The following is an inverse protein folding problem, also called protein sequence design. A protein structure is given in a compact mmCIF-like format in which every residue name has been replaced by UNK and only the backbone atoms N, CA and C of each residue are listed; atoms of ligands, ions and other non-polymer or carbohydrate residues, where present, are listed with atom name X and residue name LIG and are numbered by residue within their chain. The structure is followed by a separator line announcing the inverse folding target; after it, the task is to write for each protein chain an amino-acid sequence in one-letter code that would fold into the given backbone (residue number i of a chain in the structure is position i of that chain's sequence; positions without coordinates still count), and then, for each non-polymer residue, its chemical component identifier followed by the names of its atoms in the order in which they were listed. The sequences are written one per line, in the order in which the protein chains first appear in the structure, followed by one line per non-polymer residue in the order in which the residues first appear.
data_IF_267236326683
#
_entry.id   IF_267236326683
#
_cell.length_a   1.000
_cell.length_b   1.000
_cell.length_c   1.000
_cell.angle_alpha   90.00
_cell.angle_beta   90.00
_cell.angle_gamma   90.00
#
_symmetry.space_group_name_H-M   'P 1'
#
loop_
_entity.id
_entity.type
_entity.pdbx_description
1 polymer ?
#
# COMPACT_ATOMS: atom_id res chain seq x y z
N UNK A 1 -7.08 -46.10 20.53
CA UNK A 1 -6.09 -45.44 19.79
C UNK A 1 -5.86 -44.00 20.70
N UNK A 2 -4.50 -43.81 21.80
CA UNK A 2 -4.34 -42.72 22.15
C UNK A 2 -3.25 -41.77 21.14
N UNK A 3 -4.33 -40.56 20.57
CA UNK A 3 -3.20 -39.34 20.05
C UNK A 3 -2.52 -38.83 21.08
N UNK A 4 -1.25 -39.50 20.88
CA UNK A 4 0.11 -38.06 21.55
C UNK A 4 0.01 -36.59 20.22
N UNK A 5 -0.43 -35.88 21.45
CA UNK A 5 -0.12 -34.87 20.43
C UNK A 5 0.74 -34.21 21.04
N UNK A 6 2.07 -33.81 19.84
CA UNK A 6 3.01 -33.44 19.53
C UNK A 6 2.47 -32.09 19.96
N UNK A 7 3.33 -31.41 21.38
CA UNK A 7 3.14 -29.70 21.44
C UNK A 7 4.54 -29.27 21.14
N UNK A 8 4.49 -28.48 19.54
CA UNK A 8 5.28 -27.83 18.96
C UNK A 8 5.33 -26.80 19.74
N UNK A 9 6.70 -26.50 20.56
CA UNK A 9 7.15 -25.71 21.66
C UNK A 9 7.50 -24.62 20.46
N UNK A 10 6.73 -23.14 20.15
CA UNK A 10 7.20 -22.20 19.29
C UNK A 10 8.07 -21.35 20.49
N UNK A 11 9.43 -21.84 20.74
CA UNK A 11 10.21 -20.93 21.59
C UNK A 11 9.69 -19.54 21.20
N UNK A 12 9.06 -18.92 22.61
CA UNK A 12 8.68 -17.75 22.50
C UNK A 12 9.74 -17.01 23.47
N UNK A 13 11.06 -16.80 22.89
CA UNK A 13 12.62 -16.27 23.39
C UNK A 13 12.26 -14.80 23.41
N UNK A 14 11.92 -14.07 24.90
CA UNK A 14 11.30 -12.89 24.71
C UNK A 14 12.36 -12.52 26.13
N UNK A 15 13.44 -13.05 25.52
CA UNK A 15 15.10 -11.98 26.46
C UNK A 15 15.59 -10.69 25.63
N UNK A 16 15.70 -9.66 26.42
CA UNK A 16 16.18 -8.10 25.52
C UNK A 16 15.61 -7.63 25.28
N UNK A 17 14.25 -7.58 25.08
CA UNK A 17 13.31 -6.58 24.28
C UNK A 17 14.22 -6.18 22.78
N UNK A 18 14.84 -6.91 22.12
CA UNK A 18 15.31 -6.80 20.87
C UNK A 18 14.37 -7.53 20.10
N UNK A 19 13.96 -7.31 19.22
CA UNK A 19 12.70 -8.24 18.00
C UNK A 19 13.13 -7.52 16.53
N UNK A 20 13.13 -8.33 15.40
CA UNK A 20 13.75 -8.28 14.09
C UNK A 20 12.96 -8.74 13.46
N UNK A 21 12.35 -7.94 12.14
CA UNK A 21 11.17 -8.73 11.60
C UNK A 21 11.33 -8.42 10.36
N UNK A 22 11.12 -9.43 9.06
CA UNK A 22 11.52 -9.82 7.98
C UNK A 22 10.18 -9.48 7.07
N UNK A 23 10.30 -8.75 6.23
CA UNK A 23 9.36 -8.39 4.98
C UNK A 23 9.66 -8.88 3.69
N UNK A 24 9.11 -9.14 3.04
CA UNK A 24 7.93 -10.17 3.35
C UNK A 24 8.45 -11.34 4.46
N UNK A 25 7.38 -12.02 5.54
CA UNK A 25 7.97 -12.69 6.08
C UNK A 25 8.05 -13.99 5.62
N UNK A 26 7.56 -14.27 4.00
CA UNK A 26 7.60 -15.59 3.33
C UNK A 26 8.48 -15.38 2.24
N UNK A 27 9.30 -16.47 2.01
CA UNK A 27 10.28 -15.79 0.74
C UNK A 27 10.86 -16.71 -0.14
N UNK A 28 10.72 -16.59 -1.25
CA UNK A 28 11.67 -17.90 -2.08
C UNK A 28 13.29 -17.48 -2.34
N UNK A 29 13.77 -19.05 -2.09
CA UNK A 29 15.27 -18.20 -1.92
C UNK A 29 15.70 -17.52 -3.96
N UNK A 30 16.63 -16.72 -3.20
CA UNK A 30 17.32 -15.73 -4.05
C UNK A 30 16.67 -14.55 -4.00
N UNK A 31 15.16 -14.28 -3.64
CA UNK A 31 14.65 -13.06 -3.14
C UNK A 31 15.51 -12.28 -2.22
N UNK A 32 15.26 -10.95 -2.26
CA UNK A 32 15.36 -9.93 -1.76
C UNK A 32 14.39 -9.55 -0.37
N UNK A 33 14.79 -9.82 0.99
CA UNK A 33 14.08 -8.93 1.98
C UNK A 33 14.32 -7.90 2.87
N UNK A 34 13.62 -6.95 3.46
CA UNK A 34 13.79 -6.22 4.24
C UNK A 34 13.79 -6.58 5.72
N UNK A 35 15.05 -6.46 6.50
CA UNK A 35 15.00 -6.41 7.70
C UNK A 35 14.63 -5.21 8.59
N UNK A 36 13.95 -5.17 9.63
CA UNK A 36 13.42 -3.93 10.30
C UNK A 36 14.12 -4.12 12.33
N UNK A 37 14.63 -4.06 12.82
CA UNK A 37 15.09 -4.29 14.13
C UNK A 37 14.43 -3.06 15.41
N UNK A 38 13.97 -3.50 16.39
CA UNK A 38 13.38 -2.66 17.41
C UNK A 38 14.12 -3.19 18.59
N UNK A 39 14.54 -2.06 19.66
CA UNK A 39 14.95 -2.27 21.21
C UNK A 39 16.71 -2.22 20.78
N UNK A 40 16.86 -1.61 19.98
CA UNK A 40 18.74 -1.15 20.37
C UNK A 40 18.23 0.25 20.46
N UNK A 41 19.44 0.58 21.30
CA UNK A 41 19.62 2.03 21.60
C UNK A 41 20.76 2.55 20.56
N UNK A 42 21.31 1.84 19.68
CA UNK A 42 22.38 2.73 19.27
C UNK A 42 21.44 3.18 18.14
N UNK A 43 22.36 3.56 16.98
CA UNK A 43 22.11 3.86 15.45
C UNK A 43 22.51 2.87 14.36
N UNK A 44 23.34 1.73 14.62
CA UNK A 44 23.82 0.57 13.74
C UNK A 44 23.71 -0.44 14.47
N UNK A 45 23.58 -1.81 13.27
CA UNK A 45 23.96 -2.69 13.80
C UNK A 45 23.63 -3.87 12.68
N UNK A 46 24.11 -5.42 12.81
CA UNK A 46 23.75 -6.28 11.74
C UNK A 46 23.37 -7.37 12.29
N UNK A 47 22.53 -7.46 10.81
CA UNK A 47 21.54 -9.11 11.48
C UNK A 47 21.88 -10.20 10.72
N UNK A 48 22.35 -11.26 11.26
CA UNK A 48 22.60 -12.28 10.81
C UNK A 48 22.03 -13.65 10.72
N UNK A 49 21.71 -14.72 9.31
CA UNK A 49 21.25 -15.19 9.23
C UNK A 49 21.82 -16.44 8.39
N UNK A 50 21.65 -17.71 9.22
CA UNK A 50 22.10 -18.77 7.39
C UNK A 50 21.43 -18.49 6.11
N UNK A 51 20.38 -18.05 6.39
CA UNK A 51 19.55 -17.48 5.14
C UNK A 51 19.90 -16.93 3.88
N UNK A 52 21.06 -15.57 4.85
CA UNK A 52 21.53 -14.03 4.15
C UNK A 52 22.51 -14.43 3.18
N UNK A 53 22.70 -13.79 2.09
CA UNK A 53 24.06 -13.89 0.81
C UNK A 53 25.27 -13.20 2.27
N UNK A 54 24.66 -11.95 2.77
CA UNK A 54 26.05 -12.37 3.61
C UNK A 54 24.99 -11.52 5.06
N UNK A 55 25.16 -10.39 5.51
CA UNK A 55 24.97 -9.85 7.29
C UNK A 55 24.67 -8.61 6.56
N UNK A 56 23.31 -8.42 7.38
CA UNK A 56 22.12 -7.29 6.73
C UNK A 56 22.67 -5.99 7.58
N UNK A 57 23.98 -5.74 6.97
CA UNK A 57 23.25 -3.69 7.55
C UNK A 57 22.53 -3.46 7.60
N UNK A 58 22.77 -2.68 9.62
CA UNK A 58 20.96 -2.09 10.10
C UNK A 58 21.42 -0.66 10.73
N UNK A 59 20.76 0.42 9.91
CA UNK A 59 21.29 1.41 10.00
C UNK A 59 19.45 1.91 10.61
N UNK A 60 19.40 3.14 11.51
CA UNK A 60 18.52 3.79 12.07
C UNK A 60 19.02 5.33 11.76
N UNK A 61 17.78 5.80 12.13
CA UNK A 61 18.01 7.72 12.27
C UNK A 61 18.52 8.13 13.29
N UNK A 62 18.97 8.93 13.69
CA UNK A 62 19.86 9.68 14.16
C UNK A 62 19.02 9.51 15.58
N UNK A 63 19.78 10.06 16.70
CA UNK A 63 18.91 9.80 18.48
C UNK A 63 18.49 8.25 18.81
N UNK A 64 19.00 7.82 19.38
CA UNK A 64 19.06 6.47 20.07
C UNK A 64 17.52 5.67 20.38
N UNK A 65 17.11 4.69 20.14
CA UNK A 65 16.22 4.05 20.35
C UNK A 65 15.07 3.65 19.44
N UNK A 66 15.46 4.48 17.92
CA UNK A 66 14.73 4.34 16.71
C UNK A 66 14.86 2.71 15.96
N UNK A 67 14.45 2.27 15.27
CA UNK A 67 14.22 1.30 14.56
C UNK A 67 15.24 1.52 13.76
N UNK A 68 16.20 0.55 13.66
CA UNK A 68 17.11 0.21 12.47
C UNK A 68 16.37 -0.84 11.58
N UNK A 69 16.91 -0.42 10.18
CA UNK A 69 16.48 -0.93 9.00
C UNK A 69 17.70 -1.37 8.01
N UNK A 70 17.35 -2.86 7.28
CA UNK A 70 18.71 -2.94 6.59
C UNK A 70 18.17 -3.82 5.27
N UNK A 71 18.69 -3.94 4.22
CA UNK A 71 18.00 -4.86 3.23
C UNK A 71 18.83 -6.10 3.36
N UNK A 72 19.27 -7.11 2.59
CA UNK A 72 19.66 -8.38 2.25
C UNK A 72 19.40 -9.15 1.14
N UNK A 73 19.44 -10.41 0.17
CA UNK A 73 19.34 -10.85 -0.47
C UNK A 73 19.22 -12.36 0.30
N UNK A 74 18.26 -13.68 0.03
CA UNK A 74 18.22 -14.54 0.59
C UNK A 74 19.31 -15.76 -0.36
N UNK A 75 19.91 -16.38 0.51
CA UNK A 75 20.54 -17.55 -0.49
C UNK A 75 19.94 -18.48 -1.79
N UNK A 76 20.17 -18.41 -2.84
CA UNK A 76 19.79 -19.14 -4.17
C UNK A 76 19.77 -20.48 -3.66
N UNK A 77 20.51 -21.37 -2.84
CA UNK A 77 20.63 -22.88 -2.68
C UNK A 77 19.69 -23.10 -1.22
N UNK A 78 19.12 -22.26 -0.51
CA UNK A 78 18.12 -22.93 0.85
C UNK A 78 17.18 -23.39 0.40
N UNK A 79 16.78 -24.52 1.20
CA UNK A 79 15.61 -25.64 1.24
C UNK A 79 13.92 -24.76 2.16
N UNK A 80 13.21 -25.40 1.68
CA UNK A 80 12.28 -24.92 2.61
C UNK A 80 12.38 -25.06 3.78
N UNK A 81 11.82 -24.00 4.80
CA UNK A 81 12.13 -24.11 6.06
C UNK A 81 11.99 -22.78 6.75
N UNK A 82 12.20 -22.70 8.93
CA UNK A 82 12.33 -21.30 9.00
C UNK A 82 13.64 -21.08 9.44
N UNK A 83 14.56 -19.77 8.86
CA UNK A 83 15.27 -19.61 9.14
C UNK A 83 15.57 -18.31 10.37
N UNK A 84 16.79 -18.44 11.61
CA UNK A 84 16.69 -17.86 12.81
C UNK A 84 17.06 -16.45 12.12
N UNK A 85 17.10 -15.27 12.47
CA UNK A 85 17.90 -14.12 12.51
C UNK A 85 18.08 -13.53 13.89
N UNK A 86 19.22 -13.41 13.96
CA UNK A 86 19.95 -13.29 15.00
C UNK A 86 20.54 -11.83 14.65
N UNK A 87 20.52 -10.57 15.99
CA UNK A 87 21.19 -9.52 15.24
C UNK A 87 22.47 -8.70 16.65
N UNK A 88 23.48 -7.86 16.25
CA UNK A 88 24.36 -7.67 17.35
C UNK A 88 24.23 -6.46 16.82
N UNK A 89 24.15 -5.23 17.95
CA UNK A 89 23.74 -4.32 18.07
C UNK A 89 23.84 -3.51 19.43
N UNK A 90 24.70 -2.59 19.88
CA UNK A 90 24.83 -1.73 21.10
C UNK A 90 26.22 -2.36 21.65
N UNK A 91 26.88 -3.75 20.72
CA UNK A 91 28.19 -4.13 21.29
C UNK A 91 27.83 -5.69 21.60
N UNK A 92 25.92 -6.10 21.54
CA UNK A 92 26.20 -7.41 22.25
C UNK A 92 24.92 -8.45 20.99
N UNK A 93 24.79 -9.36 21.27
CA UNK A 93 24.57 -10.04 19.82
C UNK A 93 23.04 -10.83 20.88
N UNK A 94 22.26 -10.96 19.94
CA UNK A 94 20.51 -11.01 20.16
C UNK A 94 20.31 -12.39 19.39
N UNK A 95 20.22 -13.27 20.25
CA UNK A 95 20.35 -14.46 19.20
C UNK A 95 18.75 -15.05 19.30
N UNK A 96 18.52 -15.49 17.99
CA UNK A 96 17.10 -16.07 17.40
C UNK A 96 15.91 -14.72 17.99
N UNK A 97 15.87 -13.34 17.53
CA UNK A 97 15.54 -12.36 17.51
C UNK A 97 14.39 -12.41 16.61
N UNK A 98 14.23 -12.84 15.60
CA UNK A 98 13.54 -12.79 14.06
C UNK A 98 13.06 -14.17 13.63
N UNK A 99 12.38 -14.32 12.71
CA UNK A 99 12.55 -15.53 11.58
C UNK A 99 12.29 -15.03 10.13
N UNK A 100 12.65 -15.34 9.42
CA UNK A 100 12.14 -16.01 7.88
C UNK A 100 11.71 -16.97 7.48
N UNK A 101 10.63 -16.87 6.95
CA UNK A 101 10.16 -18.68 6.27
C UNK A 101 10.55 -18.53 4.17
N UNK A 102 11.24 -19.25 4.54
CA UNK A 102 11.71 -19.76 3.16
C UNK A 102 10.45 -20.78 2.57
N UNK A 103 10.38 -20.27 1.62
CA UNK A 103 9.05 -21.45 0.80
C UNK A 103 9.69 -21.77 -1.22
N UNK A 104 9.84 -22.56 -1.69
CA UNK A 104 10.44 -22.06 -2.94
C UNK A 104 8.91 -22.22 -2.95
N UNK A 105 8.63 -21.09 -4.33
CA UNK A 105 7.25 -21.40 -5.36
C UNK A 105 7.23 -22.27 -6.07
N UNK A 106 6.01 -22.99 -5.78
CA UNK A 106 5.43 -24.11 -6.75
C UNK A 106 4.63 -22.86 -8.09
N UNK A 107 5.17 -22.84 -8.69
CA UNK A 107 4.16 -22.31 -10.20
C UNK A 107 3.00 -23.27 -9.98
N UNK A 108 2.05 -22.28 -9.55
CA UNK A 108 0.72 -22.92 -10.04
C UNK A 108 0.61 -23.31 -11.47
N UNK A 109 0.80 -24.91 -11.34
CA UNK A 109 0.27 -25.59 -13.09
C UNK A 109 -0.98 -24.93 -13.41
N UNK A 110 -1.53 -23.96 -13.01
CA UNK A 110 -3.00 -23.00 -13.13
C UNK A 110 -2.64 -23.07 -14.78
N UNK A 111 -2.73 -23.91 -16.01
CA UNK A 111 -3.45 -23.49 -17.28
C UNK A 111 -4.44 -22.43 -16.75
N UNK A 112 -4.63 -21.15 -17.47
CA UNK A 112 -5.13 -20.33 -17.07
C UNK A 112 -6.96 -21.39 -17.54
N UNK A 113 -7.81 -21.25 -17.24
CA UNK A 113 -8.39 -21.57 -18.01
C UNK A 113 -8.84 -19.77 -17.84
N UNK A 114 -9.19 -19.24 -19.36
CA UNK A 114 -9.73 -18.34 -19.91
C UNK A 114 -11.12 -18.19 -19.12
N UNK A 115 -11.50 -17.71 -17.82
CA UNK A 115 -12.98 -17.40 -17.82
C UNK A 115 -13.08 -15.95 -18.59
N UNK A 116 -14.08 -16.20 -19.34
CA UNK A 116 -14.48 -15.50 -20.25
C UNK A 116 -15.18 -14.31 -19.31
N UNK A 117 -14.45 -13.06 -19.64
CA UNK A 117 -14.49 -11.48 -19.44
C UNK A 117 -16.45 -11.77 -19.95
N UNK A 118 -17.13 -11.06 -19.34
CA UNK A 118 -18.18 -10.57 -20.17
C UNK A 118 -18.11 -9.28 -20.39
N UNK A 119 -18.17 -8.93 -22.02
CA UNK A 119 -17.63 -7.57 -22.42
C UNK A 119 -18.98 -7.31 -23.10
N UNK A 120 -19.76 -6.54 -22.35
CA UNK A 120 -20.76 -5.99 -22.88
C UNK A 120 -20.34 -4.94 -23.40
N UNK A 121 -21.22 -4.98 -24.71
CA UNK A 121 -20.77 -3.88 -25.60
C UNK A 121 -20.88 -2.76 -25.22
N UNK A 122 -20.33 -1.64 -24.73
CA UNK A 122 -20.26 -0.58 -24.77
C UNK A 122 -20.92 0.27 -26.32
N UNK A 123 -22.27 0.55 -26.61
CA UNK A 123 -22.91 1.40 -27.48
C UNK A 123 -21.71 2.68 -27.74
N UNK A 124 -20.35 2.82 -28.71
CA UNK A 124 -20.36 4.31 -29.19
C UNK A 124 -20.84 4.29 -29.83
N UNK A 125 -21.88 5.50 -29.54
CA UNK A 125 -23.24 6.06 -29.79
C UNK A 125 -22.46 7.27 -30.72
N UNK A 126 -22.06 6.79 -31.97
CA UNK A 126 -21.73 7.66 -32.95
C UNK A 126 -23.50 7.98 -33.70
N UNK A 127 -23.75 9.40 -34.05
CA UNK A 127 -24.87 9.85 -34.66
C UNK A 127 -25.15 11.44 -34.45
N UNK A 128 -24.45 11.79 -35.42
CA UNK A 128 -24.21 13.47 -35.81
C UNK A 128 -25.82 13.91 -36.29
N UNK A 129 -25.49 15.46 -36.01
CA UNK A 129 -26.66 15.89 -36.41
C UNK A 129 -28.41 16.29 -36.42
N UNK A 130 -28.58 17.29 -36.01
CA UNK A 130 -29.28 18.54 -36.13
C UNK A 130 -30.30 18.67 -36.43
N UNK A 131 -31.91 18.68 -35.43
CA UNK A 131 -32.83 20.24 -36.29
C UNK A 131 -32.97 21.14 -35.46
N UNK A 132 -33.73 22.74 -35.54
CA UNK A 132 -33.76 23.44 -34.81
C UNK A 132 -34.90 23.71 -34.10
N UNK A 133 -35.20 24.46 -33.08
CA UNK A 133 -36.46 25.00 -33.01
C UNK A 133 -37.72 24.41 -32.12
N UNK A 134 -38.11 24.38 -30.76
CA UNK A 134 -38.01 26.02 -30.44
C UNK A 134 -38.93 25.60 -28.53
N UNK A 135 -38.79 26.63 -27.92
CA UNK A 135 -38.86 27.04 -26.58
C UNK A 135 -40.43 26.51 -25.58
N UNK A 136 -40.26 25.98 -24.40
CA UNK A 136 -41.63 25.74 -23.56
C UNK A 136 -40.71 25.53 -22.29
N UNK A 137 -40.60 26.24 -21.55
CA UNK A 137 -41.60 26.75 -20.08
C UNK A 137 -40.94 26.28 -18.92
N UNK A 138 -40.88 27.16 -17.72
CA UNK A 138 -40.27 26.35 -16.53
C UNK A 138 -41.29 25.86 -15.82
N UNK A 139 -40.70 25.16 -15.07
CA UNK A 139 -41.25 24.28 -13.73
C UNK A 139 -42.12 22.89 -13.91
N UNK A 140 -41.51 22.03 -13.62
CA UNK A 140 -41.81 20.63 -12.61
C UNK A 140 -40.73 19.89 -12.40
N UNK A 141 -41.04 20.30 -10.66
CA UNK A 141 -40.09 19.55 -9.81
C UNK A 141 -40.71 18.42 -10.08
N UNK A 142 -39.34 16.99 -9.96
CA UNK A 142 -39.14 15.90 -9.72
C UNK A 142 -38.85 15.63 -8.32
N UNK A 143 -39.73 15.46 -7.47
CA UNK A 143 -39.99 15.22 -6.21
C UNK A 143 -39.99 13.91 -6.65
N UNK A 144 -39.06 12.39 -6.13
CA UNK A 144 -39.55 11.14 -6.22
C UNK A 144 -38.69 11.01 -5.02
N UNK A 145 -39.38 10.84 -3.74
CA UNK A 145 -38.86 10.58 -2.28
C UNK A 145 -38.78 8.70 -2.38
N UNK A 146 -37.78 8.19 -1.73
CA UNK A 146 -38.05 7.11 -0.64
C UNK A 146 -36.77 6.91 0.09
N UNK A 147 -36.44 7.45 0.85
CA UNK A 147 -36.25 6.30 2.31
C UNK A 147 -34.70 5.34 1.67
N UNK A 148 -33.58 6.00 1.99
CA UNK A 148 -32.62 5.07 3.07
C UNK A 148 -31.12 6.12 3.39
N UNK A 149 -30.99 6.28 4.21
CA UNK A 149 -29.82 6.30 5.20
C UNK A 149 -29.74 7.82 5.28
N UNK A 150 -29.21 8.35 6.94
CA UNK A 150 -29.62 9.19 7.43
C UNK A 150 -28.48 10.21 7.30
N UNK A 151 -28.83 11.59 7.48
CA UNK A 151 -28.31 12.77 7.64
C UNK A 151 -26.67 12.66 8.67
N UNK A 152 -25.88 13.14 8.19
CA UNK A 152 -25.97 14.51 8.18
C UNK A 152 -24.56 15.32 7.16
N UNK A 153 -24.60 14.55 5.60
CA UNK A 153 -23.97 15.16 5.01
C UNK A 153 -24.14 16.08 3.62
N UNK A 154 -25.52 16.10 3.86
CA UNK A 154 -26.51 17.64 2.55
C UNK A 154 -26.15 18.53 2.82
N UNK A 155 -25.00 19.15 3.82
CA UNK A 155 -24.57 20.40 3.59
C UNK A 155 -23.34 21.10 3.38
N UNK A 156 -22.43 20.06 2.61
CA UNK A 156 -21.06 20.10 2.05
C UNK A 156 -21.36 20.29 0.65
N UNK A 157 -22.49 19.74 0.00
CA UNK A 157 -22.32 19.79 -1.45
C UNK A 157 -23.06 20.69 -2.30
N UNK A 158 -23.90 21.59 -1.39
CA UNK A 158 -24.09 23.11 -1.63
C UNK A 158 -22.89 23.90 -1.69
N UNK A 159 -21.96 23.88 -1.30
CA UNK A 159 -20.57 25.34 -0.95
C UNK A 159 -19.85 25.08 -2.25
N UNK A 160 -19.51 23.98 -2.00
CA UNK A 160 -18.79 24.26 -3.84
C UNK A 160 -19.45 24.88 -5.06
N UNK A 161 -20.76 24.75 -5.07
CA UNK A 161 -21.01 24.86 -6.34
C UNK A 161 -21.34 26.89 -6.43
N UNK A 162 -21.13 27.40 -5.25
CA UNK A 162 -20.93 28.78 -5.27
C UNK A 162 -19.68 29.21 -5.24
N UNK A 163 -18.92 28.66 -5.10
CA UNK A 163 -17.75 29.34 -4.75
C UNK A 163 -16.65 28.96 -7.08
N UNK A 164 -17.53 28.08 -7.43
CA UNK A 164 -17.09 27.87 -8.53
C UNK A 164 -17.83 29.03 -9.69
N UNK A 165 -19.02 29.40 -9.33
CA UNK A 165 -19.33 30.20 -10.08
C UNK A 165 -18.65 31.71 -9.48
N UNK A 166 -18.20 31.94 -8.60
CA UNK A 166 -17.34 33.82 -8.71
C UNK A 166 -15.86 33.60 -8.95
N UNK A 167 -15.13 32.04 -8.99
CA UNK A 167 -14.08 32.42 -9.68
C UNK A 167 -14.31 32.45 -11.17
N UNK A 168 -15.24 32.07 -12.13
CA UNK A 168 -15.43 32.02 -13.17
C UNK A 168 -15.69 33.42 -13.94
N UNK A 169 -16.44 34.24 -12.79
CA UNK A 169 -17.00 35.57 -12.75
C UNK A 169 -15.61 36.58 -13.01
N UNK A 170 -14.68 36.26 -11.99
CA UNK A 170 -13.15 36.78 -11.49
C UNK A 170 -12.33 36.65 -12.78
N UNK A 171 -12.64 35.38 -13.51
CA UNK A 171 -11.42 34.83 -13.91
C UNK A 171 -11.98 35.76 -15.46
N UNK A 172 -13.09 35.30 -15.63
CA UNK A 172 -13.60 36.04 -16.90
C UNK A 172 -13.44 37.68 -17.08
N UNK A 173 -13.16 38.63 -15.85
CA UNK A 173 -12.92 39.94 -15.96
C UNK A 173 -11.87 40.40 -16.40
N UNK A 174 -10.95 39.53 -15.33
CA UNK A 174 -9.15 39.97 -16.01
C UNK A 174 -8.94 39.14 -16.93
N UNK A 175 -9.29 38.24 -18.01
CA UNK A 175 -9.08 38.08 -19.34
C UNK A 175 -10.01 39.74 -20.12
N UNK A 176 -10.32 40.46 -19.82
CA UNK A 176 -11.15 41.36 -20.36
C UNK A 176 -10.47 42.50 -20.22
N UNK A 177 -9.47 42.39 -19.45
CA UNK A 177 -8.54 43.65 -19.18
C UNK A 177 -7.47 43.85 -20.04
N UNK A 178 -6.92 42.90 -20.41
CA UNK A 178 -5.45 42.34 -21.43
C UNK A 178 -6.35 42.68 -23.13
N UNK A 179 -7.28 42.80 -23.61
CA UNK A 179 -7.56 43.48 -24.80
C UNK A 179 -8.36 44.67 -24.72
N UNK A 180 -7.73 45.76 -23.93
CA UNK A 180 -8.32 47.25 -24.56
C UNK A 180 -6.03 47.87 -24.63
N UNK A 181 -5.85 48.47 -26.03
CA UNK A 181 -4.64 49.10 -25.93
C UNK A 181 -3.92 48.98 -27.41
N UNK A 182 -4.67 49.29 -28.60
CA UNK A 182 -4.05 50.44 -29.27
C UNK A 182 -3.54 49.98 -30.42
N UNK A 183 -3.46 50.13 -31.29
CA UNK A 183 -3.96 51.28 -32.37
C UNK A 183 -2.41 50.87 -33.32
N UNK A 184 -2.01 51.13 -34.22
CA UNK A 184 -3.00 51.58 -35.47
C UNK A 184 -1.14 52.17 -36.50
#
# INVERSE_FOLDING_TARGET
MVLVLAQAAGGAYAHDGVKATVTPSTASPGADVDVRVQGCKGTTGAARSTAFVADAELTGRDGGGNPLFGDTTLRSGLRDGTYKVSVTCDGHDHRDVGTVQVRHHQEPTHRPTHHATPVAPVRAGGGGTAAFAAPVAPGVAQTTSESGLGTPYTLLGLGMAAIAAVAVAFRSSRRRTDTGGDGG
#
